data_IF_081141105266
#
_entry.id   IF_081141105266
#
_cell.length_a   1.000
_cell.length_b   1.000
_cell.length_c   1.000
_cell.angle_alpha   90.00
_cell.angle_beta   90.00
_cell.angle_gamma   90.00
#
_symmetry.space_group_name_H-M   'P 1'
#
loop_
_entity.id
_entity.type
_entity.pdbx_description
1 polymer ?
#
# COMPACT_ATOMS: atom_id res chain seq x y z
N UNK A 1 -17.50 -16.45 -21.29
CA UNK A 1 -16.73 -16.24 -20.60
C UNK A 1 -17.42 -16.51 -19.53
N UNK A 2 -15.78 -16.15 -18.27
CA UNK A 2 -15.99 -15.90 -16.97
C UNK A 2 -16.50 -14.32 -16.49
N UNK A 3 -17.32 -13.83 -15.59
CA UNK A 3 -17.44 -13.15 -15.01
C UNK A 3 -15.98 -12.38 -14.98
N UNK A 4 -16.29 -11.18 -14.69
CA UNK A 4 -15.17 -10.48 -14.51
C UNK A 4 -15.05 -9.09 -13.25
N UNK A 5 -14.33 -9.64 -11.91
CA UNK A 5 -14.04 -8.40 -11.38
C UNK A 5 -12.76 -8.02 -10.93
N UNK A 6 -12.31 -6.56 -11.69
CA UNK A 6 -11.47 -5.82 -11.51
C UNK A 6 -11.11 -5.32 -10.15
N UNK A 7 -9.85 -5.22 -9.25
CA UNK A 7 -9.53 -4.94 -7.93
C UNK A 7 -8.25 -4.29 -8.48
N UNK A 8 -9.12 -2.96 -7.26
CA UNK A 8 -8.24 -1.55 -7.22
C UNK A 8 -7.56 -1.16 -5.92
N UNK A 9 -6.23 -0.54 -6.19
CA UNK A 9 -5.87 -0.44 -5.03
C UNK A 9 -6.68 1.05 -4.66
N UNK A 10 -7.30 1.06 -3.56
CA UNK A 10 -8.64 2.19 -2.72
C UNK A 10 -9.65 2.85 -4.19
N UNK A 11 -11.02 3.64 -3.33
CA UNK A 11 -11.83 3.85 -3.78
C UNK A 11 -11.57 4.52 -5.13
N UNK A 12 -10.40 5.64 -4.94
CA UNK A 12 -9.99 6.68 -6.00
C UNK A 12 -9.56 5.82 -8.14
N UNK A 13 -9.00 4.71 -7.31
CA UNK A 13 -8.53 4.14 -8.57
C UNK A 13 -9.98 3.21 -9.22
N UNK A 14 -10.56 2.55 -8.43
CA UNK A 14 -11.79 1.86 -8.71
C UNK A 14 -13.14 2.98 -8.98
N UNK A 15 -12.80 3.98 -8.76
CA UNK A 15 -14.19 4.88 -9.48
C UNK A 15 -13.39 5.65 -10.68
N UNK A 16 -12.30 5.49 -10.96
CA UNK A 16 -11.58 5.83 -12.01
C UNK A 16 -11.87 5.16 -12.83
N UNK A 17 -11.82 3.64 -12.53
CA UNK A 17 -12.07 2.39 -13.57
C UNK A 17 -13.20 2.38 -13.83
N UNK A 18 -14.29 2.46 -13.02
CA UNK A 18 -15.42 2.56 -13.43
C UNK A 18 -16.41 3.38 -14.27
N UNK A 19 -15.68 4.66 -14.33
CA UNK A 19 -15.59 5.42 -15.55
C UNK A 19 -15.81 5.08 -17.05
N UNK A 20 -14.49 4.21 -16.99
CA UNK A 20 -13.74 4.00 -18.38
C UNK A 20 -14.54 2.73 -19.42
N UNK A 21 -15.43 1.69 -18.77
CA UNK A 21 -16.53 1.11 -19.18
C UNK A 21 -15.51 -0.31 -19.67
N UNK A 22 -14.90 -0.79 -18.60
CA UNK A 22 -14.58 -2.38 -19.04
C UNK A 22 -15.54 -3.11 -18.80
N UNK A 23 -15.17 -4.46 -19.25
CA UNK A 23 -16.62 -5.68 -19.23
C UNK A 23 -16.20 -5.94 -17.69
N UNK A 24 -17.14 -5.80 -16.94
CA UNK A 24 -16.81 -6.68 -15.45
C UNK A 24 -17.47 -5.81 -14.59
N UNK A 25 -17.29 -6.23 -13.11
CA UNK A 25 -17.61 -5.33 -12.28
C UNK A 25 -15.86 -4.85 -11.36
N UNK A 26 -16.09 -3.57 -10.72
CA UNK A 26 -15.15 -3.01 -10.36
C UNK A 26 -15.18 -2.56 -8.26
N UNK A 27 -14.23 -3.34 -7.55
CA UNK A 27 -13.69 -3.58 -6.47
C UNK A 27 -12.26 -2.50 -6.22
N UNK A 28 -12.62 -1.96 -5.30
CA UNK A 28 -11.68 -0.88 -4.42
C UNK A 28 -11.47 -1.85 -3.41
N UNK A 29 -9.97 -2.25 -3.19
CA UNK A 29 -9.23 -2.51 -2.03
C UNK A 29 -8.82 -1.85 -0.87
N UNK A 30 -9.12 -1.16 0.19
CA UNK A 30 -8.75 -0.29 0.45
C UNK A 30 -7.44 -0.52 1.64
N UNK A 31 -7.59 -1.57 2.33
CA UNK A 31 -6.20 -1.43 3.43
C UNK A 31 -4.89 -1.90 2.59
N UNK A 32 -4.28 -1.61 2.99
CA UNK A 32 -2.59 -2.02 3.11
C UNK A 32 -1.71 -2.39 4.33
N UNK A 33 -1.35 -3.40 4.48
CA UNK A 33 0.12 -3.48 5.62
C UNK A 33 1.35 -2.52 5.50
N UNK A 34 0.95 -1.85 3.98
CA UNK A 34 2.26 -0.89 4.14
C UNK A 34 2.43 0.39 5.12
N UNK A 35 1.72 0.47 5.80
CA UNK A 35 1.37 1.21 7.05
C UNK A 35 0.71 0.44 8.28
N UNK A 36 1.01 0.31 9.37
CA UNK A 36 0.54 0.23 10.20
C UNK A 36 1.07 -1.81 10.53
N UNK A 37 0.21 -2.24 11.83
CA UNK A 37 1.10 -3.41 12.13
C UNK A 37 0.49 -5.09 10.69
N UNK A 38 0.98 -5.80 10.95
CA UNK A 38 0.86 -7.15 10.27
C UNK A 38 1.28 -8.28 11.13
N UNK A 39 0.50 -9.13 10.58
CA UNK A 39 0.70 -10.90 11.26
C UNK A 39 0.68 -12.15 9.88
N UNK A 40 0.65 -12.84 10.16
CA UNK A 40 0.64 -14.24 8.86
C UNK A 40 -0.39 -15.01 9.72
N UNK A 41 -0.30 -14.87 10.71
CA UNK A 41 -1.84 -15.68 11.57
C UNK A 41 -3.41 -14.26 10.89
N UNK A 42 -3.86 -14.93 9.99
CA UNK A 42 -5.04 -14.16 9.62
C UNK A 42 -6.01 -13.53 10.59
N UNK A 43 -6.14 -14.65 11.23
CA UNK A 43 -7.43 -13.98 12.08
C UNK A 43 -6.93 -12.88 13.26
N UNK A 44 -5.78 -12.56 13.64
CA UNK A 44 -4.98 -12.06 14.34
C UNK A 44 -4.50 -11.15 13.28
N UNK A 45 -4.38 -10.52 12.02
CA UNK A 45 -4.04 -10.12 10.94
C UNK A 45 -5.50 -8.80 10.83
N UNK A 46 -6.58 -9.22 10.70
CA UNK A 46 -7.64 -8.91 10.50
C UNK A 46 -7.65 -7.52 12.03
N UNK A 47 -8.15 -8.15 13.71
CA UNK A 47 -7.93 -7.62 14.32
C UNK A 47 -6.86 -6.36 14.47
N UNK A 48 -5.69 -6.70 14.36
CA UNK A 48 -4.69 -5.76 13.81
C UNK A 48 -5.25 -4.64 13.13
N UNK A 49 -5.48 -5.08 11.70
CA UNK A 49 -5.92 -3.92 10.77
C UNK A 49 -7.30 -2.55 11.37
N UNK A 50 -8.26 -3.68 11.69
CA UNK A 50 -9.20 -2.55 12.42
C UNK A 50 -8.68 -2.06 13.57
N UNK A 51 -8.41 -2.55 14.37
CA UNK A 51 -7.78 -1.64 15.22
C UNK A 51 -7.04 -0.10 14.79
N UNK A 52 -6.15 -0.16 14.34
CA UNK A 52 -4.68 0.71 13.47
C UNK A 52 -5.72 1.64 12.59
N UNK A 53 -6.86 1.31 11.68
CA UNK A 53 -7.53 2.27 11.59
C UNK A 53 -8.82 2.52 11.87
N UNK A 54 -9.37 2.24 13.09
CA UNK A 54 -10.02 2.18 14.32
C UNK A 54 -11.73 1.94 13.12
N UNK A 55 -11.92 1.36 12.38
CA UNK A 55 -12.85 0.56 12.22
C UNK A 55 -13.28 -0.33 12.77
N UNK A 56 -14.76 -0.67 12.35
CA UNK A 56 -15.31 -2.41 12.62
C UNK A 56 -15.28 -3.29 12.05
N UNK A 57 -15.02 -4.43 12.61
CA UNK A 57 -14.61 -5.51 11.86
C UNK A 57 -15.27 -5.90 10.19
N UNK A 58 -16.59 -5.87 10.33
CA UNK A 58 -17.28 -5.57 9.33
C UNK A 58 -17.11 -5.06 7.83
N UNK A 59 -15.88 -4.04 8.13
CA UNK A 59 -15.67 -2.66 7.36
C UNK A 59 -14.30 -3.32 6.65
N UNK A 60 -13.66 -4.70 7.18
CA UNK A 60 -11.98 -4.98 6.83
C UNK A 60 -12.28 -5.78 5.61
N UNK A 61 -11.42 -5.57 4.65
CA UNK A 61 -11.72 -6.53 3.50
C UNK A 61 -11.28 -8.16 3.64
N UNK A 62 -11.67 -9.04 2.92
CA UNK A 62 -10.73 -10.12 3.23
C UNK A 62 -10.60 -10.91 1.87
N UNK A 63 -9.23 -11.24 1.77
CA UNK A 63 -8.84 -11.45 0.37
C UNK A 63 -9.96 -13.79 -0.12
N UNK A 64 -10.22 -14.21 1.52
CA UNK A 64 -11.02 -15.35 1.14
C UNK A 64 -12.51 -15.25 0.41
N UNK A 65 -13.20 -13.64 1.00
CA UNK A 65 -14.55 -13.53 0.56
C UNK A 65 -14.60 -13.30 -0.82
N UNK A 66 -13.48 -13.03 -1.63
CA UNK A 66 -13.54 -12.56 -3.23
C UNK A 66 -14.25 -13.53 -3.71
N UNK A 67 -15.33 -13.68 -4.47
CA UNK A 67 -15.65 -14.49 -5.44
C UNK A 67 -14.72 -15.52 -6.27
N UNK A 68 -14.77 -16.82 -6.14
CA UNK A 68 -14.08 -17.68 -6.89
C UNK A 68 -14.87 -18.08 -8.49
N UNK A 69 -16.26 -17.73 -8.90
CA UNK A 69 -16.79 -18.05 -10.04
C UNK A 69 -16.15 -16.93 -10.89
N UNK A 70 -15.61 -16.25 -10.78
CA UNK A 70 -15.33 -15.31 -11.67
C UNK A 70 -13.29 -14.95 -12.00
N UNK A 71 -12.77 -13.86 -13.25
CA UNK A 71 -11.78 -14.05 -13.30
C UNK A 71 -11.39 -12.55 -12.76
N UNK A 72 -10.48 -12.66 -11.65
CA UNK A 72 -10.28 -11.45 -10.62
C UNK A 72 -9.08 -11.38 -11.35
N UNK A 73 -9.13 -9.91 -11.68
CA UNK A 73 -7.76 -8.94 -12.30
C UNK A 73 -7.58 -7.81 -11.65
N UNK A 74 -5.95 -8.09 -11.34
CA UNK A 74 -5.57 -6.81 -10.08
C UNK A 74 -4.65 -6.07 -10.65
N UNK A 75 -5.22 -5.02 -10.26
CA UNK A 75 -4.74 -3.64 -10.83
C UNK A 75 -4.01 -2.71 -9.91
N UNK A 76 -2.48 -3.45 -9.64
CA UNK A 76 -1.99 -2.34 -8.49
C UNK A 76 -0.76 -1.62 -9.13
N UNK A 77 -0.83 0.07 -9.03
CA UNK A 77 0.19 0.13 -9.18
C UNK A 77 1.47 0.39 -8.95
N UNK A 78 2.85 0.96 -9.24
CA UNK A 78 3.83 0.83 -8.86
C UNK A 78 4.13 1.55 -7.75
N UNK A 79 3.56 1.70 -6.67
CA UNK A 79 3.56 2.75 -5.55
C UNK A 79 3.99 1.10 -4.37
N UNK A 80 4.79 2.17 -2.90
CA UNK A 80 4.65 1.08 -2.06
C UNK A 80 3.29 0.11 -1.36
N UNK A 81 2.71 1.18 -1.63
CA UNK A 81 1.07 1.17 -0.90
C UNK A 81 0.90 -0.15 -1.66
N UNK A 82 0.59 0.04 -3.06
CA UNK A 82 -0.06 -1.09 -3.47
C UNK A 82 0.59 -2.05 -4.27
N UNK A 83 1.91 -2.20 -4.27
CA UNK A 83 2.78 -3.60 -4.35
C UNK A 83 2.31 -4.37 -2.84
N UNK A 84 2.61 -3.81 -1.53
CA UNK A 84 2.72 -4.44 -0.72
C UNK A 84 0.98 -4.80 -0.73
N UNK A 85 0.02 -4.32 -0.66
CA UNK A 85 -1.37 -4.40 -0.68
C UNK A 85 -1.58 -5.61 -1.81
N UNK A 86 -0.58 -6.05 -2.84
CA UNK A 86 -1.11 -7.07 -3.58
C UNK A 86 -0.49 -7.80 -2.80
N UNK A 87 0.73 -8.01 -2.45
CA UNK A 87 1.12 -9.11 -2.10
C UNK A 87 0.33 -10.11 -1.00
N UNK A 88 -0.42 -9.09 0.36
CA UNK A 88 -1.25 -9.20 1.14
C UNK A 88 -2.24 -9.83 0.36
N UNK A 89 -3.06 -9.32 -0.64
CA UNK A 89 -4.02 -9.44 -1.57
C UNK A 89 -3.83 -11.08 -1.84
N UNK A 90 -2.47 -11.90 -2.75
CA UNK A 90 -2.11 -12.52 -3.58
C UNK A 90 -1.96 -13.99 -2.51
N UNK A 91 -1.62 -13.68 -0.81
CA UNK A 91 -1.11 -14.13 -0.20
C UNK A 91 -1.92 -15.09 0.53
N UNK A 92 -3.42 -14.33 0.53
CA UNK A 92 -4.73 -14.54 1.20
C UNK A 92 -5.46 -15.13 0.30
N UNK A 93 -5.89 -14.87 -1.01
CA UNK A 93 -6.87 -15.21 -1.67
C UNK A 93 -7.33 -16.74 -2.41
N UNK A 94 -8.68 -17.17 -2.20
CA UNK A 94 -8.60 -18.45 -2.56
C UNK A 94 -8.46 -18.86 -3.94
N UNK A 95 -8.39 -20.07 -3.88
CA UNK A 95 -7.94 -20.34 -5.53
C UNK A 95 -9.08 -20.19 -6.27
N UNK A 96 -8.89 -20.07 -8.14
CA UNK A 96 -9.44 -19.26 -9.01
C UNK A 96 -9.10 -18.61 -9.76
N UNK A 97 -9.14 -18.63 -11.21
CA UNK A 97 -8.77 -17.51 -12.26
C UNK A 97 -8.14 -16.12 -11.92
N UNK A 98 -7.14 -15.80 -11.97
CA UNK A 98 -6.46 -14.64 -11.46
C UNK A 98 -5.64 -14.08 -12.79
N UNK A 99 -5.44 -12.57 -13.19
CA UNK A 99 -4.97 -12.21 -13.89
C UNK A 99 -4.12 -10.86 -12.94
N UNK A 100 -3.01 -10.35 -13.65
CA UNK A 100 -2.56 -9.43 -13.03
C UNK A 100 -2.26 -8.29 -14.22
N UNK A 101 -2.63 -7.25 -14.42
CA UNK A 101 -2.55 -5.76 -15.17
C UNK A 101 -0.81 -5.35 -14.65
N UNK A 102 0.58 -5.34 -15.25
CA UNK A 102 1.50 -4.73 -15.01
C UNK A 102 1.34 -3.35 -15.31
N UNK A 103 1.40 -2.57 -14.43
CA UNK A 103 1.51 -0.81 -14.90
C UNK A 103 2.22 -0.18 -14.27
N UNK A 104 3.02 0.41 -15.32
CA UNK A 104 4.29 1.63 -15.29
C UNK A 104 4.04 2.67 -14.15
N UNK A 105 2.71 2.64 -14.08
CA UNK A 105 2.20 4.21 -13.62
C UNK A 105 0.74 3.69 -13.40
N UNK A 106 0.52 4.69 -11.85
CA UNK A 106 -0.77 4.81 -11.22
C UNK A 106 -1.98 4.50 -12.40
N UNK A 107 -3.31 4.12 -11.86
CA UNK A 107 -4.52 3.76 -13.14
C UNK A 107 -5.07 5.26 -13.52
N UNK A 108 -4.99 6.32 -12.30
CA UNK A 108 -5.69 7.20 -12.56
C UNK A 108 -4.75 8.45 -13.55
N UNK A 109 -3.15 7.78 -13.84
CA UNK A 109 -2.34 8.49 -14.76
C UNK A 109 -2.96 8.54 -16.47
N UNK A 110 -3.26 6.87 -16.06
CA UNK A 110 -3.55 6.48 -17.87
C UNK A 110 -5.04 6.75 -17.86
N UNK A 111 -4.80 7.00 -19.56
CA UNK A 111 -5.84 7.21 -20.58
C UNK A 111 -6.63 5.89 -20.66
N UNK A 112 -7.99 6.21 -20.89
CA UNK A 112 -9.44 5.25 -21.36
C UNK A 112 -8.42 4.16 -22.22
N UNK A 113 -7.55 4.67 -23.62
CA UNK A 113 -6.97 3.85 -24.39
C UNK A 113 -5.95 2.57 -24.07
N UNK A 114 -5.07 3.60 -23.15
CA UNK A 114 -3.73 2.62 -22.35
C UNK A 114 -4.35 1.50 -21.28
N UNK A 115 -5.68 2.22 -20.90
CA UNK A 115 -6.47 0.86 -19.56
C UNK A 115 -7.06 -0.02 -20.65
N UNK A 116 -7.29 0.17 -21.68
CA UNK A 116 -8.09 -1.00 -22.90
C UNK A 116 -6.50 -1.90 -23.12
N UNK A 117 -5.73 -1.27 -23.26
CA UNK A 117 -4.74 -1.94 -24.05
C UNK A 117 -4.09 -2.91 -22.55
N UNK A 118 -3.69 -2.38 -21.38
CA UNK A 118 -3.28 -2.85 -20.52
C UNK A 118 -4.11 -3.86 -20.12
N UNK A 119 -5.32 -3.82 -20.25
CA UNK A 119 -6.33 -5.05 -19.98
C UNK A 119 -6.33 -6.16 -20.60
N UNK A 120 -6.13 -6.16 -22.09
CA UNK A 120 -5.87 -7.22 -23.20
C UNK A 120 -4.45 -7.50 -22.99
N UNK A 121 -3.27 -6.50 -22.09
CA UNK A 121 -1.79 -7.43 -22.18
C UNK A 121 -1.87 -8.39 -21.17
N UNK A 122 -2.98 -8.15 -20.26
CA UNK A 122 -3.03 -8.60 -18.55
C UNK A 122 -2.63 -10.05 -18.67
N UNK A 123 -1.53 -10.75 -17.54
CA UNK A 123 -1.10 -12.26 -17.35
C UNK A 123 -1.73 -13.20 -16.18
N UNK A 124 -1.73 -14.34 -16.36
CA UNK A 124 -1.45 -15.53 -15.82
C UNK A 124 -1.09 -14.99 -14.37
N UNK A 125 -1.57 -14.98 -12.74
CA UNK A 125 -1.16 -14.40 -11.92
C UNK A 125 -1.20 -15.51 -10.52
N UNK A 126 -2.16 -17.13 -11.16
CA UNK A 126 -2.48 -18.05 -10.33
C UNK A 126 -0.97 -18.88 -9.78
N UNK A 127 -0.16 -18.33 -10.47
CA UNK A 127 1.22 -19.21 -9.77
C UNK A 127 2.08 -18.09 -9.04
N UNK A 128 1.83 -16.72 -8.99
CA UNK A 128 2.07 -16.10 -7.76
C UNK A 128 1.80 -16.54 -6.30
N UNK A 129 0.29 -16.72 -6.26
CA UNK A 129 0.05 -17.11 -4.69
C UNK A 129 0.92 -17.75 -4.07
N UNK A 130 1.54 -18.57 -4.24
CA UNK A 130 2.68 -19.52 -3.59
C UNK A 130 4.34 -18.42 -3.33
N UNK A 131 4.57 -17.79 -4.07
CA UNK A 131 5.33 -16.74 -3.94
C UNK A 131 5.01 -15.40 -2.71
N UNK A 132 3.97 -15.23 -3.27
CA UNK A 132 3.29 -13.68 -2.22
C UNK A 132 3.18 -14.48 -0.98
N UNK A 133 2.54 -15.51 -0.70
CA UNK A 133 2.44 -15.84 0.89
C UNK A 133 4.04 -15.88 1.43
N UNK A 134 4.54 -16.80 0.60
CA UNK A 134 6.17 -17.26 1.21
C UNK A 134 7.01 -15.51 1.50
N UNK A 135 6.63 -14.18 0.55
CA UNK A 135 7.25 -12.97 0.90
C UNK A 135 6.33 -12.28 1.84
N UNK A 136 5.26 -12.68 2.14
CA UNK A 136 4.16 -12.03 3.11
C UNK A 136 4.79 -12.68 4.62
N UNK A 137 4.66 -13.73 4.60
CA UNK A 137 5.32 -14.24 5.42
C UNK A 137 6.53 -13.89 6.36
N UNK A 138 7.51 -13.63 5.87
CA UNK A 138 8.85 -13.36 5.59
C UNK A 138 8.70 -11.58 6.03
N UNK A 139 7.76 -10.98 5.03
CA UNK A 139 7.43 -9.39 5.60
C UNK A 139 6.84 -9.51 7.13
N UNK A 140 6.03 -10.05 7.61
CA UNK A 140 5.21 -10.14 8.76
C UNK A 140 5.94 -10.10 9.85
N UNK A 141 7.25 -11.21 9.82
CA UNK A 141 8.09 -12.15 10.83
C UNK A 141 9.30 -11.09 10.80
N UNK A 142 9.29 -10.08 9.63
CA UNK A 142 10.32 -9.11 9.38
C UNK A 142 11.59 -9.99 9.28
N UNK A 143 11.41 -10.50 8.64
CA UNK A 143 12.90 -11.50 8.48
C UNK A 143 13.21 -10.74 7.19
N UNK A 144 14.74 -10.21 7.15
CA UNK A 144 15.25 -9.88 5.78
C UNK A 144 15.81 -11.10 4.92
N UNK A 145 16.57 -11.82 5.65
CA UNK A 145 16.98 -12.91 4.68
C UNK A 145 16.22 -13.64 3.40
N UNK A 146 15.15 -13.26 4.35
CA UNK A 146 13.93 -14.26 3.51
C UNK A 146 12.80 -13.33 2.39
N UNK A 147 13.04 -12.43 3.20
CA UNK A 147 12.36 -11.14 1.77
C UNK A 147 13.65 -10.74 0.86
N UNK A 148 15.09 -10.33 1.29
CA UNK A 148 16.43 -10.54 0.28
C UNK A 148 16.17 -11.51 -0.85
N UNK A 149 15.91 -12.84 -0.16
CA UNK A 149 15.88 -13.87 -0.99
C UNK A 149 14.14 -13.97 -1.97
N UNK A 150 13.61 -13.60 -1.96
CA UNK A 150 12.54 -13.19 -2.50
C UNK A 150 12.32 -12.18 -3.48
N UNK A 151 12.92 -11.07 -3.40
CA UNK A 151 13.08 -9.92 -4.11
C UNK A 151 13.83 -10.23 -5.18
N UNK A 152 15.17 -10.85 -4.89
CA UNK A 152 15.59 -11.77 -6.16
C UNK A 152 15.10 -12.51 -7.29
N UNK A 153 14.17 -13.43 -6.45
CA UNK A 153 13.55 -14.04 -7.45
C UNK A 153 12.41 -13.43 -8.16
N UNK A 154 11.70 -12.43 -7.54
CA UNK A 154 11.21 -11.36 -8.71
C UNK A 154 11.21 -10.16 -9.50
N UNK A 155 13.13 -10.32 -9.06
CA UNK A 155 13.76 -9.11 -10.00
C UNK A 155 13.42 -9.75 -11.55
N UNK A 156 13.38 -10.40 -12.21
CA UNK A 156 13.13 -10.75 -13.37
C UNK A 156 11.23 -11.53 -14.11
N UNK A 157 10.27 -11.03 -13.45
CA UNK A 157 9.22 -11.33 -12.74
C UNK A 157 8.34 -10.38 -13.80
N UNK A 158 8.61 -10.29 -15.30
CA UNK A 158 7.66 -9.21 -15.50
C UNK A 158 6.02 -9.04 -15.02
N UNK A 159 5.37 -8.96 -14.47
CA UNK A 159 4.26 -9.52 -13.67
C UNK A 159 4.47 -8.73 -12.44
N UNK A 160 5.82 -8.15 -11.92
CA UNK A 160 6.00 -7.77 -10.89
C UNK A 160 7.52 -6.91 -10.29
N UNK A 161 6.56 -5.67 -11.71
CA UNK A 161 8.35 -4.92 -11.71
C UNK A 161 8.86 -3.84 -10.69
N UNK A 162 7.68 -3.86 -10.18
CA UNK A 162 8.05 -2.51 -8.90
C UNK A 162 8.02 -3.03 -7.34
N UNK A 163 7.96 -4.39 -7.58
CA UNK A 163 7.92 -5.34 -6.30
C UNK A 163 9.63 -4.62 -5.09
N UNK A 164 10.31 -5.24 -5.80
CA UNK A 164 11.83 -5.00 -5.43
C UNK A 164 11.82 -3.84 -4.98
N UNK A 165 11.77 -2.91 -5.41
CA UNK A 165 11.39 -1.27 -5.17
C UNK A 165 10.80 -0.85 -3.80
N UNK A 166 9.46 -0.96 -4.47
CA UNK A 166 8.58 -0.97 -3.06
C UNK A 166 8.46 -1.75 -2.20
N UNK A 167 8.77 -2.60 -1.42
CA UNK A 167 8.73 -3.68 -0.49
C UNK A 167 10.34 -2.99 0.50
N UNK A 168 11.56 -2.40 -0.61
CA UNK A 168 12.61 -1.69 0.39
C UNK A 168 12.41 -0.64 0.42
N UNK A 169 11.35 0.16 0.27
CA UNK A 169 10.98 1.36 0.50
C UNK A 169 9.72 1.39 2.10
N UNK A 170 8.96 0.43 2.07
CA UNK A 170 8.24 0.08 2.66
C UNK A 170 9.19 -0.71 4.24
N UNK A 171 10.10 -1.15 4.02
CA UNK A 171 11.15 -1.37 5.35
C UNK A 171 11.60 -0.54 5.57
N UNK A 172 11.95 0.12 5.10
CA UNK A 172 12.79 1.50 5.64
C UNK A 172 12.05 2.49 6.56
N UNK A 173 10.64 2.18 6.57
CA UNK A 173 9.41 2.79 7.31
C UNK A 173 9.69 1.96 8.40
N UNK A 174 8.99 0.52 8.06
CA UNK A 174 8.64 -0.24 9.50
C UNK A 174 10.07 -0.70 10.16
N UNK A 175 11.33 -0.47 9.39
CA UNK A 175 12.76 -0.58 10.58
C UNK A 175 13.13 0.79 10.95
N UNK A 176 13.37 1.78 10.17
CA UNK A 176 14.16 2.85 10.24
C UNK A 176 13.25 4.46 10.20
N UNK A 177 12.19 4.03 10.10
CA UNK A 177 11.00 5.35 10.52
C UNK A 177 10.78 6.20 9.27
N UNK A 178 11.61 5.97 8.27
CA UNK A 178 11.90 7.22 7.62
C UNK A 178 11.11 8.54 7.06
N UNK A 179 9.88 8.00 6.95
CA UNK A 179 8.32 9.09 6.99
C UNK A 179 8.39 9.75 8.15
N UNK A 180 7.68 8.99 9.36
CA UNK A 180 8.34 9.69 10.53
C UNK A 180 9.47 10.94 10.49
N UNK A 181 10.53 10.47 10.23
CA UNK A 181 11.79 11.64 10.72
C UNK A 181 12.18 12.73 9.08
N UNK A 182 11.66 12.42 8.21
CA UNK A 182 11.39 13.38 7.09
C UNK A 182 10.20 14.69 7.30
N UNK A 183 8.96 14.00 8.19
CA UNK A 183 7.90 14.54 8.33
C UNK A 183 8.35 15.58 9.55
N UNK A 184 9.35 15.18 10.48
CA UNK A 184 9.62 15.77 11.68
C UNK A 184 10.34 17.19 11.17
N UNK A 185 11.21 16.45 10.42
CA UNK A 185 12.68 17.82 10.13
C UNK A 185 11.42 18.21 8.99
N UNK A 186 10.28 18.28 8.16
CA UNK A 186 10.03 19.52 7.65
C UNK A 186 8.91 20.53 8.39
N UNK A 187 8.53 19.61 9.34
CA UNK A 187 7.80 20.56 10.55
C UNK A 187 8.50 21.47 10.89
N UNK A 188 9.85 20.44 11.35
CA UNK A 188 11.23 21.33 12.27
C UNK A 188 11.40 23.33 11.54
N UNK A 189 11.15 22.55 9.76
CA UNK A 189 11.07 23.49 9.35
C UNK A 189 10.45 24.41 8.97
N UNK A 190 9.46 24.48 9.42
CA UNK A 190 8.75 25.19 9.06
C UNK A 190 7.02 24.68 8.18
N UNK A 191 7.42 23.23 8.12
CA UNK A 191 6.09 22.95 7.20
C UNK A 191 5.17 22.24 7.15
N UNK A 192 4.28 22.94 7.72
CA UNK A 192 2.62 22.12 8.34
C UNK A 192 1.84 21.96 7.76
N UNK A 193 1.12 22.35 6.23
CA UNK A 193 -0.05 22.52 5.96
C UNK A 193 0.53 21.09 4.86
N UNK A 194 -0.70 20.05 5.27
CA UNK A 194 -0.41 19.04 4.54
C UNK A 194 -0.59 18.59 3.28
N UNK A 195 -1.00 19.96 2.05
CA UNK A 195 -0.56 19.53 0.94
C UNK A 195 0.74 19.93 0.65
N UNK A 196 1.43 20.88 1.57
CA UNK A 196 3.18 20.96 1.21
C UNK A 196 3.78 19.80 1.97
N UNK A 197 3.49 19.36 2.75
CA UNK A 197 3.99 18.16 2.90
C UNK A 197 3.69 16.92 2.01
N UNK A 198 2.76 16.77 1.90
CA UNK A 198 2.43 15.86 0.72
C UNK A 198 3.71 16.29 -0.30
N UNK A 199 3.67 17.04 -1.16
CA UNK A 199 4.34 17.21 -2.27
C UNK A 199 5.82 17.55 -1.56
N UNK A 200 6.03 18.07 -0.49
CA UNK A 200 7.67 17.80 -0.32
C UNK A 200 8.02 16.39 -0.20
N UNK A 201 7.19 14.87 0.41
CA UNK A 201 7.83 13.69 0.54
C UNK A 201 7.52 13.23 -0.81
N UNK A 202 6.92 13.52 -1.63
CA UNK A 202 6.57 13.10 -3.50
C UNK A 202 7.94 13.38 -3.82
N UNK A 203 8.95 14.77 -3.40
CA UNK A 203 9.98 14.62 -4.09
C UNK A 203 10.70 14.20 -3.47
N UNK A 204 10.87 12.95 -2.42
CA UNK A 204 11.95 12.36 -1.90
C UNK A 204 11.43 11.40 -2.07
N UNK A 205 10.92 10.72 -2.87
CA UNK A 205 10.33 9.37 -3.39
C UNK A 205 11.19 9.42 -4.47
N UNK A 206 10.99 7.89 -4.85
CA UNK A 206 10.91 7.40 -6.62
C UNK A 206 9.96 8.28 -7.07
N UNK A 207 10.16 8.60 -8.43
CA UNK A 207 8.65 9.45 -9.53
C UNK A 207 7.70 8.16 -9.92
N UNK A 208 7.76 7.05 -9.56
CA UNK A 208 6.86 6.17 -9.85
C UNK A 208 6.11 5.23 -8.08
N UNK A 209 7.06 6.05 -7.16
CA UNK A 209 5.85 6.26 -6.02
C UNK A 209 5.22 7.36 -5.50
N UNK A 210 5.30 7.88 -5.62
CA UNK A 210 4.57 9.38 -5.21
C UNK A 210 4.64 9.42 -3.75
N UNK A 211 3.33 10.04 -3.12
CA UNK A 211 3.52 9.96 -1.97
C UNK A 211 2.23 8.99 -1.57
N UNK A 212 3.01 7.73 -1.58
CA UNK A 212 2.01 6.54 -1.11
C UNK A 212 1.61 6.60 0.20
N UNK A 213 1.86 7.35 1.16
CA UNK A 213 0.86 7.32 2.31
C UNK A 213 0.10 7.91 2.87
N UNK A 214 -0.81 8.77 1.78
CA UNK A 214 -1.76 9.30 1.81
C UNK A 214 -1.95 10.32 2.80
N UNK A 215 -2.87 10.86 2.87
CA UNK A 215 -2.92 12.49 3.85
C UNK A 215 -3.29 11.81 5.31
N UNK A 216 -3.79 10.73 5.47
CA UNK A 216 -4.49 10.19 6.52
C UNK A 216 -3.36 9.82 7.28
N UNK A 217 -2.08 9.47 7.18
CA UNK A 217 -1.58 8.57 7.39
C UNK A 217 0.10 9.81 7.94
N UNK A 218 0.01 10.80 6.59
CA UNK A 218 1.06 11.84 7.14
C UNK A 218 0.02 12.94 7.84
N UNK A 219 -1.47 13.12 7.81
CA UNK A 219 -1.73 14.29 8.88
C UNK A 219 -1.43 13.32 10.58
N UNK A 220 -1.24 12.23 10.87
CA UNK A 220 -1.37 11.58 12.10
C UNK A 220 0.00 11.72 12.36
N UNK A 221 0.98 11.28 11.52
CA UNK A 221 2.45 11.41 11.91
C UNK A 221 2.42 13.35 12.38
N UNK A 222 2.12 13.92 11.47
CA UNK A 222 2.56 15.54 11.79
C UNK A 222 1.92 16.18 13.18
N UNK A 223 0.29 15.57 13.39
CA UNK A 223 0.03 15.65 14.40
C UNK A 223 0.40 15.08 15.65
N UNK A 224 1.23 14.42 15.81
CA UNK A 224 1.86 13.39 16.93
C UNK A 224 3.09 14.24 16.89
N UNK A 225 4.41 14.51 15.39
CA UNK A 225 4.89 15.47 15.87
C UNK A 225 4.65 16.75 16.74
N UNK A 226 3.71 17.62 16.11
CA UNK A 226 3.46 19.01 16.47
C UNK A 226 3.16 18.89 18.22
N UNK A 227 2.60 17.53 18.32
CA UNK A 227 2.13 17.49 20.31
C UNK A 227 3.24 17.12 20.63
N UNK A 228 4.34 16.89 20.29
CA UNK A 228 5.56 16.13 21.16
C UNK A 228 6.77 17.31 20.91
N UNK A 229 6.64 18.44 20.22
CA UNK A 229 6.81 19.89 19.78
C UNK A 229 6.40 20.74 21.11
N UNK A 230 4.83 20.86 21.04
CA UNK A 230 4.61 21.59 22.30
C UNK A 230 5.23 21.30 23.43
N UNK A 231 4.93 19.53 23.90
CA UNK A 231 5.29 19.04 25.56
C UNK A 231 6.64 19.77 25.53
N UNK A 232 7.49 19.63 24.87
CA UNK A 232 9.20 20.04 24.90
C UNK A 232 9.01 21.26 24.89
N UNK A 233 8.52 22.30 24.57
CA UNK A 233 8.07 23.28 24.68
C UNK A 233 7.91 23.86 26.36
N UNK A 234 6.18 23.24 26.70
CA UNK A 234 5.99 23.43 27.70
C UNK A 234 6.88 23.33 28.97
N UNK A 235 7.92 22.07 28.67
CA UNK A 235 8.59 21.76 30.00
C UNK A 235 9.53 22.62 29.94
N UNK A 236 10.26 23.01 28.61
CA UNK A 236 11.10 24.59 28.76
C UNK A 236 10.90 25.33 29.50
N UNK A 237 9.31 26.11 29.38
CA UNK A 237 9.48 27.04 29.92
C UNK A 237 8.93 27.21 31.00
N UNK A 238 8.22 25.65 31.71
CA UNK A 238 7.79 25.58 33.22
C UNK A 238 9.54 25.18 34.23
N UNK A 239 10.60 24.88 33.50
CA UNK A 239 12.19 24.71 33.71
C UNK A 239 12.85 26.36 34.04
N UNK A 240 12.22 26.95 33.02
CA UNK A 240 12.30 28.45 32.75
C UNK A 240 12.01 29.84 33.64
N UNK A 241 10.58 29.54 34.62
CA UNK A 241 10.01 29.67 35.47
C UNK A 241 10.75 30.28 36.86
N UNK A 242 11.19 31.40 37.31
CA UNK A 242 11.59 31.25 38.93
C UNK A 242 10.47 31.03 39.72
N UNK A 243 10.89 30.30 40.98
CA UNK A 243 10.39 30.22 42.16
C UNK A 243 9.38 31.08 42.93
#
# INVERSE_FOLDING_TARGET
MLPILHIHAGDCAAGFAREIDLEGEVLGWRDSAAVGPCSRERGRHVFLRMAFWQTDLAEIQRAEELPTDCERVLWFGPDPWEQLQLVELLAYMSDGPCSIVPLSRAVTDLTPCELHAAFAARRNAESLRFFAAALWFDFCDNDPAGIALRLRRAANDQRLPHLGAAIRRVLQDRNEHRTEREIENLVRSGVYELPALLEALRARELPAHGAWYGDVVVGRLRDACTMRMQAANDMLSAASSPP
#
